data_IF_844687272127
#
_entry.id   IF_844687272127
#
_cell.length_a   1.000
_cell.length_b   1.000
_cell.length_c   1.000
_cell.angle_alpha   90.00
_cell.angle_beta   90.00
_cell.angle_gamma   90.00
#
_symmetry.space_group_name_H-M   'P 1'
#
loop_
_entity.id
_entity.type
_entity.pdbx_description
1 polymer ?
#
# COMPACT_ATOMS: atom_id res chain seq x y z
N UNK A 1 -1.17 5.66 28.94
CA UNK A 1 0.10 4.73 28.42
C UNK A 1 -0.15 4.64 26.56
N UNK A 2 -1.62 3.38 26.37
CA UNK A 2 -1.82 3.25 25.18
C UNK A 2 -2.06 4.60 24.14
N UNK A 3 -3.11 5.17 24.76
CA UNK A 3 -3.02 6.73 23.85
C UNK A 3 -1.50 7.53 23.79
N UNK A 4 -0.77 7.25 24.83
CA UNK A 4 0.15 8.47 25.01
C UNK A 4 1.14 7.82 23.75
N UNK A 5 1.63 6.51 23.53
CA UNK A 5 2.34 6.18 22.37
C UNK A 5 2.21 6.13 21.67
N UNK A 6 0.80 5.93 20.83
CA UNK A 6 -0.37 6.25 19.76
C UNK A 6 0.03 7.61 19.28
N UNK A 7 0.01 8.93 20.38
CA UNK A 7 0.00 10.33 20.05
C UNK A 7 1.59 10.47 19.58
N UNK A 8 2.35 9.91 20.37
CA UNK A 8 4.09 10.07 20.65
C UNK A 8 4.34 9.35 18.49
N UNK A 9 4.04 7.84 18.23
CA UNK A 9 3.96 7.82 17.24
C UNK A 9 3.94 8.69 15.79
N UNK A 10 2.36 9.27 15.90
CA UNK A 10 1.98 10.16 14.86
C UNK A 10 2.43 11.55 14.94
N UNK A 11 3.28 11.75 16.26
CA UNK A 11 4.07 13.04 16.15
C UNK A 11 5.37 12.90 16.23
N UNK A 12 5.77 11.29 15.33
CA UNK A 12 7.31 10.98 15.44
C UNK A 12 8.01 11.34 16.38
N UNK A 13 7.63 11.19 17.81
CA UNK A 13 9.05 11.44 18.78
C UNK A 13 9.31 9.85 19.24
N UNK A 14 10.27 9.75 18.51
CA UNK A 14 10.85 8.64 18.72
C UNK A 14 11.93 8.56 20.44
N UNK A 15 11.90 9.42 20.67
CA UNK A 15 12.55 9.30 21.94
C UNK A 15 11.60 9.02 23.40
N UNK A 16 10.28 9.73 23.29
CA UNK A 16 8.96 9.31 23.64
C UNK A 16 8.59 8.12 23.67
N UNK A 17 8.88 7.26 22.29
CA UNK A 17 8.18 5.93 22.25
C UNK A 17 9.55 5.23 22.91
N UNK A 18 10.25 5.55 23.17
CA UNK A 18 11.34 4.55 23.88
C UNK A 18 11.54 4.65 25.50
N UNK A 19 11.08 5.84 25.51
CA UNK A 19 10.68 5.97 26.96
C UNK A 19 9.51 4.85 27.62
N UNK A 20 8.43 4.70 27.15
CA UNK A 20 7.29 4.22 27.16
C UNK A 20 7.50 2.86 27.00
N UNK A 21 8.28 2.37 25.85
CA UNK A 21 8.50 0.94 25.65
C UNK A 21 9.65 0.25 27.04
N UNK A 22 10.43 1.31 27.06
CA UNK A 22 11.29 1.10 28.11
C UNK A 22 10.74 1.16 29.84
N UNK A 23 9.67 1.74 30.11
CA UNK A 23 8.43 1.76 30.99
C UNK A 23 7.73 0.63 31.01
N UNK A 24 7.10 -0.08 29.93
CA UNK A 24 6.21 -1.26 29.72
C UNK A 24 6.14 -1.39 28.32
N UNK A 25 7.18 -2.73 28.17
CA UNK A 25 7.66 -3.24 26.67
C UNK A 25 6.32 -3.59 25.92
N UNK A 26 5.28 -4.30 26.93
CA UNK A 26 4.18 -4.89 26.58
C UNK A 26 3.50 -3.97 25.69
N UNK A 27 3.80 -2.59 25.20
CA UNK A 27 3.12 -1.59 24.65
C UNK A 27 3.82 -1.76 23.13
N UNK A 28 4.35 -2.42 22.87
CA UNK A 28 5.30 -2.50 21.51
C UNK A 28 4.17 -3.65 20.79
N UNK A 29 3.81 -4.62 21.22
CA UNK A 29 2.61 -5.25 21.06
C UNK A 29 1.42 -4.58 20.68
N UNK A 30 1.03 -3.81 21.33
CA UNK A 30 -0.41 -2.93 21.92
C UNK A 30 -1.18 -2.94 20.68
N UNK A 31 -2.18 -2.24 20.59
CA UNK A 31 -2.84 -1.96 19.62
C UNK A 31 -3.71 -0.35 19.75
N UNK A 32 -4.35 -0.25 18.53
CA UNK A 32 -5.36 1.12 18.93
C UNK A 32 -6.56 0.27 19.02
N UNK A 33 -7.91 1.51 19.35
CA UNK A 33 -9.01 1.29 19.43
C UNK A 33 -9.86 0.62 18.41
N UNK A 34 -9.98 0.05 16.92
CA UNK A 34 -9.86 0.09 15.70
C UNK A 34 -9.22 -1.50 15.10
N UNK A 35 -8.00 -2.00 16.68
CA UNK A 35 -7.22 -3.57 16.64
C UNK A 35 -5.77 -2.77 15.21
N UNK A 36 -5.75 -2.20 14.85
CA UNK A 36 -4.42 -1.71 13.99
C UNK A 36 -3.05 -1.74 15.36
N UNK A 37 -2.42 -2.38 15.01
CA UNK A 37 -0.76 -2.76 15.43
C UNK A 37 -0.32 -1.28 15.49
N UNK A 38 0.56 -1.03 16.96
CA UNK A 38 1.74 0.08 16.85
C UNK A 38 2.08 0.20 15.85
N UNK A 39 3.07 -1.40 15.52
CA UNK A 39 3.85 -1.03 14.68
C UNK A 39 3.32 -0.98 12.96
N UNK A 40 2.61 -1.15 12.36
CA UNK A 40 1.56 -0.63 11.47
C UNK A 40 1.02 0.59 11.77
N UNK A 41 1.00 1.31 12.42
CA UNK A 41 0.65 2.55 12.65
C UNK A 41 1.80 3.95 12.35
N UNK A 42 2.87 3.42 12.94
CA UNK A 42 4.12 3.85 12.66
C UNK A 42 4.47 3.71 11.25
N UNK A 43 4.03 2.53 10.44
CA UNK A 43 4.87 2.38 9.14
C UNK A 43 3.90 3.11 8.15
N UNK A 44 2.59 3.25 8.46
CA UNK A 44 1.59 3.92 7.91
C UNK A 44 1.68 5.94 7.68
N UNK A 45 2.21 6.38 9.43
CA UNK A 45 2.94 7.55 9.05
C UNK A 45 4.65 7.75 8.36
N UNK A 46 5.09 6.89 7.86
CA UNK A 46 6.28 7.04 7.52
C UNK A 46 7.54 6.72 8.64
N UNK A 47 7.25 6.33 9.58
CA UNK A 47 8.54 6.82 10.93
C UNK A 47 8.89 5.31 10.79
N UNK A 48 9.78 5.30 10.20
CA UNK A 48 10.80 3.57 9.98
C UNK A 48 11.34 3.52 10.93
N UNK A 49 12.09 4.67 11.78
CA UNK A 49 13.06 4.42 13.05
C UNK A 49 11.82 3.88 14.04
N UNK A 50 10.74 4.55 14.56
CA UNK A 50 9.89 4.25 15.42
C UNK A 50 9.26 2.67 14.59
N UNK A 51 8.86 2.08 13.79
CA UNK A 51 8.83 1.22 13.50
C UNK A 51 9.74 -0.32 13.82
N UNK A 52 11.11 0.23 13.62
CA UNK A 52 12.11 -0.78 13.53
C UNK A 52 12.10 -0.66 15.56
N UNK A 53 12.07 0.20 16.65
CA UNK A 53 12.10 0.46 17.90
C UNK A 53 11.15 -0.87 18.22
N UNK A 54 9.70 -0.64 17.35
CA UNK A 54 8.61 -1.37 17.94
C UNK A 54 8.99 -2.93 17.46
N UNK A 55 9.23 -3.05 16.15
CA UNK A 55 10.01 -4.59 16.10
C UNK A 55 10.87 -4.87 16.65
N UNK A 56 11.95 -4.32 17.56
CA UNK A 56 12.70 -5.00 18.26
C UNK A 56 11.97 -5.18 19.96
N UNK A 57 10.57 -5.19 20.16
CA UNK A 57 9.60 -5.38 21.56
C UNK A 57 9.32 -6.55 21.10
N UNK A 58 8.98 -6.51 19.82
CA UNK A 58 7.39 -7.67 19.29
C UNK A 58 7.93 -9.06 18.94
N UNK A 59 7.80 -9.83 19.71
CA UNK A 59 8.30 -11.17 19.92
C UNK A 59 7.82 -12.08 18.27
N UNK A 60 6.77 -11.97 17.91
CA UNK A 60 6.35 -12.10 16.36
C UNK A 60 5.57 -11.64 15.85
N UNK A 61 5.77 -11.20 14.66
CA UNK A 61 4.80 -10.22 13.58
C UNK A 61 3.79 -11.13 12.87
N UNK A 62 2.61 -10.66 12.84
CA UNK A 62 1.68 -11.56 12.28
C UNK A 62 2.08 -11.36 10.58
N UNK A 63 0.98 -11.59 9.41
CA UNK A 63 1.71 -11.94 8.60
C UNK A 63 1.25 -10.34 7.86
N UNK A 64 0.43 -9.07 8.29
CA UNK A 64 -0.38 -8.17 7.69
C UNK A 64 1.21 -6.90 8.15
N UNK A 65 1.60 -7.05 9.44
CA UNK A 65 2.67 -6.80 10.49
C UNK A 65 4.11 -7.29 9.33
N UNK A 66 4.28 -8.14 8.97
CA UNK A 66 5.58 -8.51 8.29
C UNK A 66 5.65 -8.29 6.96
N UNK A 67 4.56 -8.06 6.35
CA UNK A 67 4.28 -7.47 4.86
C UNK A 67 4.59 -6.14 4.98
N UNK A 68 3.97 -5.38 5.55
CA UNK A 68 3.71 -3.92 5.80
C UNK A 68 5.66 -3.49 5.91
N UNK A 69 6.48 -3.79 7.15
CA UNK A 69 7.80 -4.00 7.13
C UNK A 69 8.58 -4.66 6.12
N UNK A 70 8.32 -5.71 5.78
CA UNK A 70 9.43 -6.32 4.04
C UNK A 70 9.91 -7.41 5.43
N UNK A 71 9.54 -7.86 6.12
CA UNK A 71 10.01 -8.91 6.81
C UNK A 71 9.96 -10.45 5.94
N UNK A 72 10.15 -10.84 4.67
CA UNK A 72 10.18 -11.58 3.61
C UNK A 72 10.38 -12.99 4.31
N UNK A 73 11.20 -13.19 5.64
CA UNK A 73 11.68 -14.51 6.40
C UNK A 73 10.62 -14.83 7.01
N UNK A 74 9.87 -13.64 8.21
CA UNK A 74 8.52 -13.92 8.56
C UNK A 74 7.17 -14.22 7.71
N UNK A 75 7.08 -13.58 6.90
CA UNK A 75 5.88 -13.89 5.66
C UNK A 75 6.51 -15.32 5.25
N UNK A 76 7.20 -15.99 4.83
CA UNK A 76 7.73 -17.48 4.21
C UNK A 76 7.15 -18.62 5.31
N UNK A 77 7.59 -18.15 6.88
CA UNK A 77 7.24 -19.17 7.62
C UNK A 77 5.59 -18.52 7.79
N UNK A 78 5.10 -17.65 8.02
CA UNK A 78 3.43 -17.62 8.42
C UNK A 78 2.78 -18.71 7.28
N UNK A 79 3.13 -18.05 5.71
CA UNK A 79 2.75 -18.79 4.77
C UNK A 79 2.74 -20.25 4.95
N UNK A 80 4.24 -20.81 5.01
CA UNK A 80 4.34 -22.12 5.21
C UNK A 80 3.18 -22.94 6.45
N UNK A 81 2.95 -22.68 7.17
CA UNK A 81 2.62 -23.16 8.15
C UNK A 81 0.31 -22.60 8.27
N UNK A 82 -0.03 -21.69 7.23
CA UNK A 82 -1.26 -21.23 6.96
C UNK A 82 -1.23 -20.75 5.56
N UNK A 83 -1.01 -21.31 4.79
CA UNK A 83 -1.07 -20.37 3.33
C UNK A 83 -2.54 -20.31 2.85
N UNK A 84 -3.90 -20.27 3.52
CA UNK A 84 -4.67 -19.46 3.21
C UNK A 84 -4.64 -18.04 3.81
N UNK A 85 -3.95 -18.04 4.71
CA UNK A 85 -3.72 -16.53 5.04
C UNK A 85 -3.51 -15.14 3.90
N UNK A 86 -2.74 -15.74 2.75
CA UNK A 86 -2.19 -14.72 2.15
C UNK A 86 -3.40 -13.87 1.34
N UNK A 87 -4.80 -14.25 1.74
CA UNK A 87 -5.85 -13.07 1.36
C UNK A 87 -6.64 -12.95 2.02
N UNK A 88 -6.16 -12.89 3.39
CA UNK A 88 -6.99 -12.49 4.00
C UNK A 88 -6.57 -11.03 4.97
N UNK A 89 -7.60 -10.16 5.60
CA UNK A 89 -7.44 -8.98 5.81
C UNK A 89 -7.10 -8.82 7.42
N UNK A 90 -6.11 -7.36 7.55
CA UNK A 90 -5.86 -6.82 8.49
C UNK A 90 -7.55 -6.36 9.33
N UNK A 91 -7.37 -5.92 10.49
CA UNK A 91 -8.64 -5.08 11.31
C UNK A 91 -9.02 -3.41 10.61
N UNK A 92 -8.34 -3.05 10.30
CA UNK A 92 -8.66 -1.79 9.30
C UNK A 92 -8.51 -1.88 7.64
N UNK A 93 -8.42 -3.32 7.79
CA UNK A 93 -9.06 -3.71 5.62
C UNK A 93 -8.27 -4.17 4.95
N UNK A 94 -6.84 -4.08 5.52
CA UNK A 94 -5.73 -4.02 4.23
C UNK A 94 -5.47 -5.45 4.61
N UNK A 95 -4.66 -5.99 3.64
CA UNK A 95 -4.61 -7.37 3.22
C UNK A 95 -2.57 -7.81 2.80
N UNK A 96 -2.21 -8.62 2.78
CA UNK A 96 -0.54 -8.69 2.96
C UNK A 96 0.05 -7.98 1.18
N UNK A 97 -0.82 -8.37 0.56
CA UNK A 97 0.33 -7.84 -0.92
C UNK A 97 -0.40 -6.80 -1.05
N UNK A 98 -1.56 -6.07 -0.43
CA UNK A 98 -1.73 -4.67 -0.77
C UNK A 98 -0.79 -3.71 0.57
N UNK A 99 -0.41 -4.14 1.60
CA UNK A 99 0.66 -3.50 1.85
C UNK A 99 1.51 -3.57 1.48
N UNK A 100 2.44 -4.53 1.37
CA UNK A 100 3.97 -5.20 0.83
C UNK A 100 3.84 -3.79 -0.84
N UNK A 101 2.71 -3.94 -1.47
CA UNK A 101 2.58 -3.56 -2.36
C UNK A 101 2.77 -1.70 -2.10
N UNK A 102 2.13 -0.86 -1.27
CA UNK A 102 1.94 0.26 -0.61
C UNK A 102 3.42 0.96 -0.26
N UNK A 103 4.15 0.25 0.47
CA UNK A 103 5.42 0.41 1.28
C UNK A 103 6.35 0.08 0.45
N UNK A 104 6.10 -0.62 -0.73
CA UNK A 104 7.50 -0.84 -1.99
C UNK A 104 8.50 -2.11 -1.47
N UNK A 105 7.72 -3.54 -0.67
CA UNK A 105 8.14 -4.78 -0.84
C UNK A 105 8.51 -5.46 -1.92
N UNK A 106 8.70 -5.21 -2.76
CA UNK A 106 9.14 -6.10 -4.12
C UNK A 106 9.54 -7.59 -4.13
N UNK A 107 10.31 -7.86 -2.77
CA UNK A 107 10.53 -9.37 -2.34
C UNK A 107 9.43 -10.19 -1.32
N UNK A 108 8.68 -9.19 -0.64
CA UNK A 108 7.64 -9.89 -0.05
C UNK A 108 6.28 -10.01 -1.25
N UNK A 109 6.06 -9.13 -2.26
CA UNK A 109 5.19 -8.82 -3.09
C UNK A 109 5.22 -10.18 -4.13
N UNK A 110 6.28 -10.32 -4.32
CA UNK A 110 6.95 -11.70 -5.06
C UNK A 110 6.71 -12.66 -4.67
N UNK A 111 6.88 -12.81 -3.43
CA UNK A 111 6.75 -14.36 -2.65
C UNK A 111 5.32 -14.31 -2.50
N UNK A 112 4.13 -13.51 -2.23
CA UNK A 112 2.82 -13.46 -1.65
C UNK A 112 2.09 -13.85 -3.33
N UNK A 113 2.09 -13.25 -4.22
CA UNK A 113 1.86 -13.85 -5.59
C UNK A 113 2.41 -14.50 -5.98
N UNK A 114 3.73 -15.28 -6.15
CA UNK A 114 3.70 -17.13 -5.60
C UNK A 114 3.35 -17.92 -5.09
N UNK A 115 2.40 -17.58 -3.90
CA UNK A 115 1.79 -17.98 -3.18
C UNK A 115 0.01 -18.30 -2.73
N UNK A 116 -0.02 -17.93 -4.13
CA UNK A 116 -1.63 -17.62 -4.28
C UNK A 116 -2.51 -16.30 -4.08
N UNK A 117 -1.71 -15.04 -3.01
CA UNK A 117 -2.20 -14.08 -3.26
C UNK A 117 -2.74 -13.58 -4.82
N UNK A 118 -3.94 -13.02 -4.09
CA UNK A 118 -4.81 -12.34 -5.82
C UNK A 118 -4.68 -11.20 -5.91
N UNK A 119 -4.02 -11.01 -6.65
CA UNK A 119 -3.66 -9.68 -7.26
C UNK A 119 -4.34 -8.81 -7.70
N UNK A 120 -5.82 -9.29 -7.42
CA UNK A 120 -7.23 -8.04 -7.89
C UNK A 120 -8.20 -8.27 -6.66
N UNK A 121 -7.36 -8.91 -5.63
CA UNK A 121 -7.99 -8.50 -4.22
C UNK A 121 -8.29 -7.02 -3.98
N UNK A 122 -9.43 -6.52 -3.00
CA UNK A 122 -9.28 -5.22 -3.10
C UNK A 122 -9.83 -5.01 -1.27
N UNK A 123 -8.84 -3.60 -0.91
CA UNK A 123 -8.93 -3.89 0.93
C UNK A 123 -10.31 -3.85 0.73
N UNK A 124 -10.79 -4.49 2.20
CA UNK A 124 -12.17 -4.80 3.04
C UNK A 124 -12.10 -3.24 3.84
N UNK A 125 -12.46 -2.39 3.50
CA UNK A 125 -12.62 -1.17 3.75
C UNK A 125 -13.45 -0.41 2.99
N UNK A 126 -13.81 1.12 3.28
CA UNK A 126 -14.37 2.23 2.50
C UNK A 126 -13.43 2.58 1.46
N UNK A 127 -12.64 2.30 1.01
CA UNK A 127 -11.49 2.84 0.34
C UNK A 127 -11.53 1.28 -1.13
N UNK A 128 -11.82 0.44 -0.69
CA UNK A 128 -11.70 -0.88 -2.02
C UNK A 128 -10.41 -0.84 -2.89
N UNK A 129 -9.29 -0.14 -1.87
CA UNK A 129 -7.83 -0.17 -2.42
C UNK A 129 -7.68 -1.71 -3.01
N UNK A 130 -7.49 -2.12 -4.07
CA UNK A 130 -6.14 -3.07 -4.87
C UNK A 130 -4.53 -2.76 -4.70
N UNK A 131 -4.34 -4.25 -4.70
CA UNK A 131 -2.55 -3.76 -4.74
C UNK A 131 -2.02 -3.03 -6.05
N UNK A 132 -2.52 -2.72 -6.61
CA UNK A 132 -2.37 -2.13 -8.24
C UNK A 132 -2.61 -1.02 -7.85
N UNK A 133 -3.77 -0.11 -7.28
CA UNK A 133 -3.47 1.01 -6.72
C UNK A 133 -2.83 1.54 -6.16
N UNK A 134 -2.36 0.49 -4.69
CA UNK A 134 -1.64 1.11 -3.77
C UNK A 134 -0.17 1.03 -4.69
N UNK A 135 0.60 0.22 -5.08
CA UNK A 135 1.99 1.00 -5.72
C UNK A 135 1.62 1.60 -6.72
N UNK A 136 0.99 2.27 -7.72
CA UNK A 136 1.07 2.92 -8.52
C UNK A 136 0.77 4.47 -7.68
N UNK A 137 -0.07 4.83 -6.59
CA UNK A 137 -0.15 5.74 -5.89
C UNK A 137 1.36 6.28 -5.07
N UNK A 138 2.04 5.04 -4.77
CA UNK A 138 3.18 4.71 -3.79
C UNK A 138 4.45 4.60 -4.64
N UNK A 139 4.15 5.42 -6.31
CA UNK A 139 5.12 5.21 -7.50
C UNK A 139 6.19 3.51 -7.79
N UNK A 140 5.65 2.79 -7.24
CA UNK A 140 6.30 1.19 -6.89
C UNK A 140 6.14 0.84 -8.72
N UNK A 141 7.03 1.32 -9.45
CA UNK A 141 7.08 0.86 -10.58
C UNK A 141 6.97 -0.34 -11.21
N UNK A 142 8.56 -1.07 -10.68
CA UNK A 142 8.51 -2.72 -10.12
C UNK A 142 7.62 -3.76 -9.68
N UNK A 143 7.05 -3.44 -9.05
CA UNK A 143 5.32 -4.18 -8.41
C UNK A 143 4.36 -3.71 -8.91
N UNK A 144 4.26 -2.67 -9.92
CA UNK A 144 3.15 -2.42 -10.72
C UNK A 144 3.50 -3.21 -11.78
N UNK A 145 4.45 -3.66 -12.56
CA UNK A 145 4.92 -4.61 -13.48
C UNK A 145 4.71 -5.74 -13.31
N UNK A 146 5.33 -6.19 -12.41
CA UNK A 146 5.35 -7.65 -11.84
C UNK A 146 3.31 -7.97 -11.22
N UNK A 147 2.50 -6.81 -10.54
CA UNK A 147 1.49 -6.96 -10.64
C UNK A 147 0.62 -7.21 -11.97
N UNK A 148 0.57 -6.27 -13.31
CA UNK A 148 0.41 -6.85 -14.10
C UNK A 148 0.61 -7.79 -14.90
N UNK A 149 2.11 -8.52 -14.80
CA UNK A 149 2.30 -9.74 -15.30
C UNK A 149 1.39 -10.62 -14.63
N UNK A 150 1.16 -10.79 -13.56
CA UNK A 150 0.33 -11.86 -12.58
C UNK A 150 -0.96 -11.50 -13.05
N UNK A 151 -1.59 -10.63 -13.71
CA UNK A 151 -3.25 -10.39 -14.03
C UNK A 151 -4.05 -9.76 -13.31
N UNK A 152 -3.03 -8.75 -12.56
CA UNK A 152 -3.87 -7.65 -12.53
C UNK A 152 -4.69 -6.48 -12.88
N UNK A 153 -5.99 -6.17 -12.80
CA UNK A 153 -6.87 -5.56 -13.61
C UNK A 153 -6.80 -4.10 -13.64
N UNK A 154 -6.13 -3.67 -14.76
CA UNK A 154 -5.45 -2.85 -15.17
C UNK A 154 -6.22 -1.15 -15.18
N UNK A 155 -7.54 -1.70 -15.03
CA UNK A 155 -8.85 -0.78 -15.06
C UNK A 155 -9.46 -0.72 -13.74
N UNK A 156 -9.47 -1.37 -12.47
CA UNK A 156 -9.84 -1.91 -11.60
C UNK A 156 -10.27 -0.80 -10.86
N UNK A 157 -11.50 -0.69 -10.64
CA UNK A 157 -11.43 0.50 -9.89
C UNK A 157 -11.73 0.64 -8.49
N UNK A 158 -11.37 2.03 -7.67
CA UNK A 158 -11.73 1.85 -6.29
C UNK A 158 -12.66 2.77 -5.75
N UNK A 159 -12.85 2.73 -4.56
CA UNK A 159 -14.05 3.95 -3.91
C UNK A 159 -13.97 5.34 -5.09
N UNK A 160 -15.24 6.06 -5.23
CA UNK A 160 -14.81 6.82 -5.82
C UNK A 160 -14.70 6.66 -7.65
N UNK A 161 -14.80 5.66 -7.91
CA UNK A 161 -14.11 5.31 -9.68
C UNK A 161 -12.90 5.66 -10.13
N UNK A 162 -12.34 5.96 -9.30
CA UNK A 162 -10.55 5.81 -9.58
C UNK A 162 -10.19 4.51 -10.12
N UNK A 163 -9.30 4.49 -11.34
CA UNK A 163 -8.56 3.32 -12.09
C UNK A 163 -7.30 3.94 -11.51
N UNK A 164 -6.18 3.06 -11.33
CA UNK A 164 -4.59 3.17 -11.44
C UNK A 164 -4.48 4.42 -12.09
N UNK A 165 -4.43 4.84 -13.31
CA UNK A 165 -3.76 5.99 -14.45
C UNK A 165 -4.56 6.73 -13.77
N UNK A 166 -5.26 7.87 -13.06
CA UNK A 166 -5.55 8.42 -12.22
C UNK A 166 -4.84 8.71 -11.35
N UNK A 167 -4.34 7.98 -10.70
CA UNK A 167 -3.50 8.09 -9.98
C UNK A 167 -1.83 8.77 -10.03
N UNK A 168 -1.32 7.83 -11.15
CA UNK A 168 -0.18 8.21 -12.11
C UNK A 168 -0.72 9.71 -12.63
N UNK A 169 -1.60 9.91 -13.29
CA UNK A 169 -1.72 11.18 -13.75
C UNK A 169 -1.36 12.34 -12.49
N UNK A 170 -2.34 12.24 -11.37
CA UNK A 170 -2.74 13.15 -10.07
C UNK A 170 -1.19 13.38 -10.27
N UNK A 171 -0.07 12.23 -9.77
CA UNK A 171 1.72 12.76 -9.32
C UNK A 171 2.36 12.73 -10.58
N UNK A 172 1.64 12.92 -11.68
CA UNK A 172 2.81 13.26 -12.73
C UNK A 172 3.92 11.92 -13.32
N UNK A 173 3.51 10.87 -12.78
CA UNK A 173 4.39 9.64 -13.24
C UNK A 173 4.71 8.75 -14.35
N UNK A 174 5.43 9.45 -14.99
CA UNK A 174 5.62 9.49 -16.51
C UNK A 174 5.50 7.96 -17.10
N UNK A 175 6.31 7.43 -16.11
CA UNK A 175 6.83 5.75 -16.83
C UNK A 175 5.56 5.33 -16.61
N UNK A 176 5.17 5.56 -15.05
CA UNK A 176 3.75 4.46 -14.76
C UNK A 176 2.28 5.04 -15.71
N UNK A 177 2.22 6.14 -16.43
CA UNK A 177 1.69 6.41 -17.27
C UNK A 177 1.79 5.71 -18.19
N UNK A 178 2.73 5.57 -18.93
CA UNK A 178 3.40 5.10 -20.11
C UNK A 178 3.43 3.21 -19.94
N UNK A 179 3.60 2.57 -19.00
CA UNK A 179 3.79 1.30 -18.34
C UNK A 179 2.13 1.21 -18.47
N UNK A 180 0.99 2.01 -17.81
CA UNK A 180 -0.32 1.30 -17.68
C UNK A 180 -0.91 1.44 -19.07
N UNK A 181 -0.86 2.62 -19.68
CA UNK A 181 -1.29 2.70 -21.22
C UNK A 181 -0.91 1.60 -22.13
N UNK A 182 0.81 1.51 -21.99
CA UNK A 182 1.14 0.02 -22.88
C UNK A 182 -0.06 -1.25 -22.26
N UNK A 183 -0.61 -1.24 -21.23
CA UNK A 183 -1.32 -2.53 -20.51
C UNK A 183 -2.55 -2.35 -20.82
N UNK A 184 -3.05 -1.10 -21.81
CA UNK A 184 -4.14 -1.04 -22.03
C UNK A 184 -4.93 -0.59 -21.01
N UNK A 185 -4.50 0.39 -20.44
CA UNK A 185 -4.95 1.50 -19.23
C UNK A 185 -6.19 2.57 -20.08
N UNK A 186 -7.55 2.62 -19.52
CA UNK A 186 -8.00 3.34 -20.44
C UNK A 186 -7.79 4.72 -19.84
N UNK A 187 -7.46 5.63 -21.39
CA UNK A 187 -6.80 6.77 -20.65
C UNK A 187 -8.17 8.08 -20.41
N UNK A 188 -9.49 7.94 -21.05
CA UNK A 188 -10.67 8.55 -20.89
C UNK A 188 -11.56 7.30 -19.85
N UNK A 189 -11.16 7.03 -18.48
CA UNK A 189 -11.70 6.45 -17.70
C UNK A 189 -12.20 7.42 -16.85
N UNK A 190 -13.41 7.28 -16.35
CA UNK A 190 -13.77 8.54 -15.88
C UNK A 190 -14.17 8.43 -13.85
N UNK A 191 -13.50 8.91 -13.44
CA UNK A 191 -14.00 9.09 -11.92
C UNK A 191 -15.55 9.30 -11.56
N UNK A 192 -16.19 9.10 -10.32
CA UNK A 192 -17.49 8.87 -10.28
C UNK A 192 -18.06 10.67 -9.98
N UNK A 193 -16.75 11.41 -9.70
CA UNK A 193 -17.08 13.11 -10.30
C UNK A 193 -16.81 13.35 -11.97
N UNK A 194 -16.71 12.55 -12.44
CA UNK A 194 -16.72 12.69 -14.26
C UNK A 194 -15.12 12.82 -14.41
N UNK A 195 -13.99 13.23 -13.64
CA UNK A 195 -12.71 13.63 -13.75
C UNK A 195 -12.27 12.55 -14.63
N UNK A 196 -11.23 12.76 -15.53
CA UNK A 196 -10.63 11.74 -16.38
C UNK A 196 -9.12 11.92 -15.71
N UNK A 197 -8.01 11.32 -16.13
CA UNK A 197 -6.62 10.89 -15.43
C UNK A 197 -6.24 12.20 -16.20
N UNK A 198 -6.63 12.75 -17.45
CA UNK A 198 -5.61 14.16 -18.34
C UNK A 198 -5.93 14.92 -17.18
N UNK A 199 -7.53 15.38 -17.07
CA UNK A 199 -7.98 16.27 -15.55
C UNK A 199 -7.20 16.73 -14.27
N UNK A 200 -6.80 15.35 -13.96
CA UNK A 200 -5.74 15.52 -12.95
C UNK A 200 -4.90 16.01 -12.88
N UNK A 201 -3.92 15.66 -13.98
CA UNK A 201 -2.78 15.94 -14.40
C UNK A 201 -2.73 17.43 -14.97
N UNK A 202 -4.03 17.90 -15.56
CA UNK A 202 -3.89 19.43 -15.49
C UNK A 202 -4.21 20.12 -14.57
N UNK A 203 -4.65 19.42 -13.11
CA UNK A 203 -5.34 20.46 -12.03
C UNK A 203 -4.13 20.42 -11.17
N UNK A 204 -3.07 19.35 -11.34
CA UNK A 204 -2.04 19.49 -10.70
C UNK A 204 -0.97 19.58 -11.27
N UNK A 205 -0.98 20.59 -12.58
CA UNK A 205 0.30 21.34 -13.10
C UNK A 205 1.20 20.31 -13.63
N UNK A 206 0.32 18.66 -14.05
CA UNK A 206 1.96 18.41 -14.53
C UNK A 206 1.76 18.11 -16.18
N UNK A 207 2.18 18.91 -16.36
CA UNK A 207 1.92 19.62 -18.09
C UNK A 207 2.39 18.26 -19.37
N UNK A 208 3.87 17.42 -18.46
CA UNK A 208 4.27 16.31 -19.08
C UNK A 208 3.45 15.22 -19.30
N UNK A 209 2.53 14.86 -18.32
CA UNK A 209 1.81 13.62 -18.10
C UNK A 209 0.70 14.22 -18.93
N UNK A 210 0.34 15.24 -19.17
CA UNK A 210 -1.34 15.57 -19.93
C UNK A 210 -1.09 15.80 -21.15
N UNK A 211 0.03 16.32 -21.54
CA UNK A 211 0.51 16.06 -23.21
C UNK A 211 0.71 14.62 -23.40
N UNK A 212 0.88 13.67 -22.45
CA UNK A 212 1.38 12.25 -22.96
C UNK A 212 -0.57 11.81 -22.90
N UNK A 213 -1.08 12.08 -22.22
CA UNK A 213 -2.29 11.71 -21.96
C UNK A 213 -3.29 12.15 -22.74
N UNK A 214 -3.26 13.75 -23.36
CA UNK A 214 -3.82 14.06 -24.77
C UNK A 214 -3.42 13.06 -26.07
N UNK A 215 -1.84 13.00 -26.29
CA UNK A 215 -1.88 12.31 -27.34
C UNK A 215 -2.47 10.48 -27.71
N UNK A 216 -2.22 10.08 -26.22
CA UNK A 216 -3.36 8.93 -26.14
C UNK A 216 -4.69 8.74 -26.60
N UNK A 217 -5.47 9.71 -25.90
CA UNK A 217 -6.98 10.13 -26.26
C UNK A 217 -7.32 10.53 -27.84
N UNK A 218 -6.63 11.09 -28.39
CA UNK A 218 -6.95 11.68 -29.92
C UNK A 218 -6.12 10.39 -30.71
N UNK A 219 -6.02 9.06 -30.67
CA UNK A 219 -6.14 8.48 -31.37
C UNK A 219 -7.21 7.15 -31.45
#
# INVERSE_FOLDING_TARGET
>A
MIQEIIAAIKAGDAARVRDLIAADPALASAQTENGVSLILLATYYGRRDIAQNLRAHIPALDLFEASAVGDRARVKEIVATQPQSVNTFAPDGFFPLGLAAFFGHTHVAEFLLANGADPNLAAQNSQRVAALHAATASRHLAIVQMLIARGAEVNARQAGGFVPLHAAAQNGQIEMIELLIANGADANARADDGKTPLAFALEEDHLDAATILRKQIAK
#
